data_IF_797807797248
#
_entry.id   IF_797807797248
#
_cell.length_a   1.000
_cell.length_b   1.000
_cell.length_c   1.000
_cell.angle_alpha   90.00
_cell.angle_beta   90.00
_cell.angle_gamma   90.00
#
_symmetry.space_group_name_H-M   'P 1'
#
loop_
_entity.id
_entity.type
_entity.pdbx_description
1 polymer ?
#
# COMPACT_ATOMS: atom_id res chain seq x y z
N UNK A 1 -5.11 -14.98 12.50
CA UNK A 1 -3.79 -15.15 12.39
C UNK A 1 -3.74 -14.82 10.91
N UNK A 2 -3.41 -13.64 10.17
CA UNK A 2 -3.36 -13.55 9.04
C UNK A 2 -1.88 -13.62 8.51
N UNK A 3 -2.06 -15.09 7.50
CA UNK A 3 -0.41 -15.57 7.31
C UNK A 3 0.49 -14.67 6.84
N UNK A 4 1.62 -14.37 6.73
CA UNK A 4 2.44 -13.69 5.72
C UNK A 4 2.14 -13.70 4.04
N UNK A 5 1.51 -14.86 3.91
CA UNK A 5 1.56 -15.15 2.49
C UNK A 5 0.16 -14.33 1.75
N UNK A 6 -0.64 -14.19 2.82
CA UNK A 6 -2.20 -13.67 2.68
C UNK A 6 -2.18 -12.06 2.46
N UNK A 7 -1.15 -11.72 3.45
CA UNK A 7 -0.98 -10.06 3.36
C UNK A 7 0.39 -9.70 2.02
N UNK A 8 1.37 -10.94 1.45
CA UNK A 8 1.59 -10.74 0.51
C UNK A 8 1.00 -10.51 -0.68
N UNK A 9 0.10 -11.54 -0.98
CA UNK A 9 -1.33 -11.04 -1.55
C UNK A 9 -2.18 -9.74 -1.86
N UNK A 10 -2.51 -9.46 -0.81
CA UNK A 10 -2.72 -8.23 -0.43
C UNK A 10 -2.05 -6.79 -0.41
N UNK A 11 -0.78 -6.93 -0.19
CA UNK A 11 0.42 -5.72 -0.77
C UNK A 11 0.20 -6.15 -2.17
N UNK A 12 0.11 -7.27 -3.26
CA UNK A 12 0.60 -7.20 -4.86
C UNK A 12 -1.08 -6.98 -4.91
N UNK A 13 -2.01 -6.83 -4.24
CA UNK A 13 -3.25 -6.32 -4.90
C UNK A 13 -3.21 -4.92 -4.93
N UNK A 14 -2.51 -4.18 -4.02
CA UNK A 14 -2.31 -2.42 -3.64
C UNK A 14 -1.64 -2.11 -4.49
N UNK A 15 -0.74 -3.06 -5.10
CA UNK A 15 0.40 -2.60 -5.74
C UNK A 15 -0.17 -2.34 -7.48
N UNK A 16 -1.07 -3.32 -8.00
CA UNK A 16 -2.01 -3.24 -8.86
C UNK A 16 -2.70 -2.45 -9.04
N UNK A 17 -3.48 -1.85 -7.81
CA UNK A 17 -4.17 -0.75 -7.57
C UNK A 17 -3.90 0.61 -7.73
N UNK A 18 -2.65 0.76 -7.38
CA UNK A 18 -1.80 2.07 -7.14
C UNK A 18 -0.99 1.93 -8.91
N UNK A 19 -0.68 1.55 -9.64
CA UNK A 19 -0.13 1.40 -10.90
C UNK A 19 -1.51 2.04 -11.77
N UNK A 20 -2.46 1.42 -11.58
CA UNK A 20 -3.87 1.20 -12.35
C UNK A 20 -4.35 2.46 -12.24
N UNK A 21 -4.80 2.73 -10.41
CA UNK A 21 -5.36 4.15 -9.79
C UNK A 21 -4.52 5.53 -10.63
N UNK A 22 -2.88 5.42 -10.77
CA UNK A 22 -2.44 6.44 -11.61
C UNK A 22 -1.99 6.66 -12.54
N UNK A 23 -2.43 5.23 -13.17
CA UNK A 23 -1.99 5.18 -15.09
C UNK A 23 -3.17 5.90 -15.45
N UNK A 24 -4.35 5.45 -14.93
CA UNK A 24 -5.65 6.17 -15.75
C UNK A 24 -6.80 7.42 -14.94
N UNK A 25 -5.61 7.63 -13.63
CA UNK A 25 -5.91 8.58 -13.14
C UNK A 25 -5.38 9.82 -12.82
N UNK A 26 -4.91 11.03 -13.20
CA UNK A 26 -4.11 11.93 -12.98
C UNK A 26 -4.04 12.98 -11.70
N UNK A 27 -5.88 12.59 -11.04
CA UNK A 27 -5.93 12.77 -9.86
C UNK A 27 -5.09 12.55 -8.61
N UNK A 28 -3.85 13.07 -8.27
CA UNK A 28 -3.41 12.61 -7.13
C UNK A 28 -4.11 12.23 -5.75
N UNK A 29 -4.85 13.24 -5.30
CA UNK A 29 -5.55 13.81 -4.58
C UNK A 29 -6.82 13.14 -4.13
N UNK A 30 -7.20 12.66 -5.26
CA UNK A 30 -8.42 11.17 -4.96
C UNK A 30 -8.23 9.99 -4.71
N UNK A 31 -6.99 9.87 -5.24
CA UNK A 31 -5.83 8.53 -5.08
C UNK A 31 -5.35 8.29 -3.43
N UNK A 32 -4.99 9.10 -3.21
CA UNK A 32 -4.35 9.12 -1.75
C UNK A 32 -5.30 8.83 -0.74
N UNK A 33 -6.36 9.14 -0.34
CA UNK A 33 -7.16 8.72 0.70
C UNK A 33 -7.93 6.82 0.51
N UNK A 34 -7.94 6.43 -1.01
CA UNK A 34 -8.35 5.45 -1.35
C UNK A 34 -7.39 4.40 -0.73
N UNK A 35 -5.82 4.81 -1.48
CA UNK A 35 -4.50 3.73 -1.20
C UNK A 35 -4.29 4.22 0.31
N UNK A 36 -4.75 5.23 1.22
CA UNK A 36 -4.70 4.64 2.47
C UNK A 36 -5.17 4.51 3.21
N UNK A 37 -6.90 4.29 2.70
CA UNK A 37 -7.97 3.00 3.37
C UNK A 37 -7.47 1.72 3.29
N UNK A 38 -6.93 1.23 2.13
CA UNK A 38 -6.54 -0.73 1.71
C UNK A 38 -5.27 -0.34 2.93
N UNK A 39 -4.36 -0.02 2.65
CA UNK A 39 -3.03 0.35 3.47
C UNK A 39 -3.20 0.15 4.89
N UNK A 40 -4.29 0.96 5.26
CA UNK A 40 -4.46 0.72 6.86
C UNK A 40 -5.34 -0.61 6.98
N UNK A 41 -6.28 -1.27 6.39
CA UNK A 41 -6.54 -2.49 6.18
C UNK A 41 -5.68 -3.74 6.25
N UNK A 42 -4.24 -3.46 5.27
CA UNK A 42 -3.27 -4.24 5.71
C UNK A 42 -2.68 -4.45 6.86
N UNK A 43 -2.08 -2.99 7.39
CA UNK A 43 -1.84 -2.96 8.00
C UNK A 43 -2.46 -3.52 10.09
N UNK A 44 -3.44 -3.20 10.03
CA UNK A 44 -4.85 -4.06 10.96
C UNK A 44 -4.31 -5.27 10.54
N UNK A 45 -4.40 -5.92 9.55
CA UNK A 45 -4.66 -7.53 9.38
C UNK A 45 -3.32 -7.98 9.55
N UNK A 46 -2.18 -6.91 9.25
CA UNK A 46 -0.61 -7.28 9.73
C UNK A 46 -0.33 -7.14 11.48
N UNK A 47 -1.09 -6.58 11.53
CA UNK A 47 -0.82 -6.75 13.27
C UNK A 47 0.76 -6.42 13.42
N UNK A 48 0.81 -6.06 15.32
CA UNK A 48 2.36 -5.67 15.42
C UNK A 48 3.42 -6.52 14.74
N UNK A 49 3.04 -8.20 14.69
CA UNK A 49 4.28 -9.14 14.33
C UNK A 49 4.92 -8.98 13.10
N UNK A 50 4.08 -8.03 12.07
CA UNK A 50 3.90 -8.12 10.81
C UNK A 50 3.89 -6.42 10.29
N UNK A 51 3.75 -5.98 11.39
CA UNK A 51 3.43 -4.28 10.88
C UNK A 51 4.40 -3.46 10.22
N UNK A 52 5.95 -3.77 10.63
CA UNK A 52 7.15 -2.95 10.48
C UNK A 52 7.68 -4.05 9.03
N UNK A 53 7.12 -4.98 8.53
CA UNK A 53 7.54 -5.60 7.46
C UNK A 53 6.77 -5.24 6.13
N UNK A 54 5.28 -5.06 6.77
CA UNK A 54 4.13 -4.69 6.01
C UNK A 54 4.45 -2.84 5.49
N UNK A 55 4.93 -1.89 6.43
CA UNK A 55 5.20 -0.61 6.42
C UNK A 55 6.18 -0.43 5.04
N UNK A 56 7.20 -1.49 5.67
CA UNK A 56 8.52 -1.40 4.60
C UNK A 56 7.91 -1.65 3.14
N UNK A 57 6.98 -3.20 2.52
CA UNK A 57 7.13 -3.31 1.39
C UNK A 57 5.75 -2.25 0.99
N UNK A 58 5.07 -1.30 1.83
CA UNK A 58 4.27 -0.12 1.09
C UNK A 58 4.97 0.66 0.79
N UNK A 59 6.09 0.78 1.84
CA UNK A 59 7.16 2.59 1.28
C UNK A 59 7.74 1.81 0.25
N UNK A 60 8.52 0.76 -0.02
CA UNK A 60 9.11 0.63 -0.91
C UNK A 60 7.99 0.28 -2.42
N UNK A 61 7.11 0.19 -2.01
CA UNK A 61 5.92 -0.25 -3.49
C UNK A 61 6.04 1.02 -4.07
N UNK A 62 5.36 2.45 -3.26
CA UNK A 62 5.40 4.03 -3.51
C UNK A 62 6.74 4.20 -4.12
N UNK A 63 7.63 3.71 -3.81
CA UNK A 63 9.03 4.10 -4.21
C UNK A 63 9.18 3.89 -5.65
N UNK A 64 8.98 2.64 -5.73
CA UNK A 64 9.09 2.02 -7.22
C UNK A 64 8.16 2.46 -8.06
N UNK A 65 6.71 3.42 -7.77
CA UNK A 65 6.20 3.90 -8.70
C UNK A 65 6.29 5.53 -9.28
N UNK A 66 7.70 5.89 -8.23
CA UNK A 66 8.29 7.16 -8.35
C UNK A 66 7.70 7.91 -7.71
N UNK A 67 6.76 7.92 -6.25
CA UNK A 67 5.91 8.82 -5.95
C UNK A 67 6.74 9.20 -4.44
N UNK A 68 6.92 10.22 -4.36
CA UNK A 68 7.35 10.31 -3.29
C UNK A 68 6.58 10.48 -1.82
N UNK A 69 6.60 9.17 -1.11
CA UNK A 69 6.07 9.45 0.20
C UNK A 69 6.17 10.81 0.69
N UNK A 70 4.94 11.38 1.14
CA UNK A 70 4.72 12.45 1.46
C UNK A 70 5.31 12.95 2.50
N UNK A 71 6.64 13.93 2.86
CA UNK A 71 7.08 13.97 4.27
C UNK A 71 6.70 14.27 5.30
N UNK A 72 6.34 14.04 6.03
CA UNK A 72 5.27 14.29 7.31
C UNK A 72 5.73 14.73 7.98
#
# INVERSE_FOLDING_TARGET
MTNRDELRQMLERLDSEVTTGLRDNPDRDAFWPEFAMQSNAVLEAAGDEHFDWVSAEIADMLHRHGIPAPEA
#
